data_IF_863223019231
#
_entry.id   IF_863223019231
#
_cell.length_a   1.000
_cell.length_b   1.000
_cell.length_c   1.000
_cell.angle_alpha   90.00
_cell.angle_beta   90.00
_cell.angle_gamma   90.00
#
_symmetry.space_group_name_H-M   'P 1'
#
loop_
_entity.id
_entity.type
_entity.pdbx_description
1 polymer ?
#
# COMPACT_ATOMS: atom_id res chain seq x y z
N UNK A 1 14.52 -58.81 25.40
CA UNK A 1 15.65 -58.50 26.25
C UNK A 1 14.87 -57.84 27.90
N UNK A 2 14.18 -57.02 27.45
CA UNK A 2 13.47 -56.54 29.07
C UNK A 2 12.65 -57.21 29.77
N UNK A 3 11.86 -58.73 29.28
CA UNK A 3 11.51 -59.73 29.99
C UNK A 3 12.31 -60.68 30.70
N UNK A 4 13.71 -60.85 29.77
CA UNK A 4 14.48 -61.73 30.69
C UNK A 4 15.33 -61.20 31.65
N UNK A 5 15.62 -59.98 31.53
CA UNK A 5 15.87 -58.79 33.14
C UNK A 5 15.25 -58.91 34.14
N UNK A 6 13.88 -58.39 33.62
CA UNK A 6 13.20 -58.89 34.78
C UNK A 6 12.85 -60.50 35.66
N UNK A 7 12.65 -61.30 34.63
CA UNK A 7 12.68 -62.85 35.20
C UNK A 7 13.75 -62.79 35.57
N UNK A 8 15.05 -62.82 35.42
CA UNK A 8 16.69 -62.30 36.17
C UNK A 8 16.81 -62.01 37.27
N UNK A 9 15.80 -60.70 37.55
CA UNK A 9 15.55 -60.17 38.77
C UNK A 9 14.99 -60.51 39.91
N UNK A 10 13.91 -61.87 38.97
CA UNK A 10 12.81 -62.44 40.13
C UNK A 10 13.60 -63.56 40.59
N UNK A 11 14.47 -64.37 39.94
CA UNK A 11 15.36 -65.53 39.97
C UNK A 11 16.69 -65.18 40.98
N UNK A 12 16.83 -64.01 40.86
CA UNK A 12 18.08 -63.95 41.44
C UNK A 12 17.95 -62.56 42.37
N UNK A 13 16.67 -62.46 43.06
CA UNK A 13 16.54 -61.45 43.76
C UNK A 13 17.03 -61.58 45.31
N UNK A 14 17.98 -62.57 45.73
CA UNK A 14 19.09 -62.42 47.07
C UNK A 14 20.00 -61.42 46.35
N UNK A 15 20.89 -61.84 45.14
CA UNK A 15 21.52 -60.23 44.81
C UNK A 15 21.46 -59.07 44.90
N UNK A 16 19.60 -59.19 44.26
CA UNK A 16 19.47 -57.64 44.56
C UNK A 16 19.34 -56.90 45.99
N UNK A 17 18.62 -57.60 46.91
CA UNK A 17 19.01 -57.93 48.63
C UNK A 17 20.31 -57.50 48.82
N UNK A 18 20.82 -57.97 48.45
CA UNK A 18 22.72 -57.72 48.88
C UNK A 18 22.89 -56.16 48.26
N UNK A 19 22.53 -56.47 46.86
CA UNK A 19 23.43 -54.57 46.81
C UNK A 19 22.11 -53.78 46.86
N UNK A 20 20.92 -53.41 47.50
CA UNK A 20 20.01 -52.90 47.26
C UNK A 20 20.00 -52.60 49.33
N UNK A 21 20.24 -53.74 50.13
CA UNK A 21 20.10 -53.75 51.46
C UNK A 21 21.47 -52.91 51.78
N UNK A 22 21.11 -51.89 52.75
CA UNK A 22 22.04 -51.00 53.90
C UNK A 22 22.62 -51.61 54.90
N UNK A 23 22.59 -52.76 54.87
CA UNK A 23 23.03 -53.26 56.01
C UNK A 23 24.30 -54.19 56.24
N UNK A 24 25.16 -54.09 57.53
CA UNK A 24 26.95 -54.84 57.14
C UNK A 24 26.67 -55.68 56.44
N UNK A 25 27.35 -56.31 55.70
CA UNK A 25 27.76 -57.68 54.77
C UNK A 25 27.74 -58.84 55.39
N UNK A 26 28.16 -58.92 56.56
CA UNK A 26 28.30 -60.35 57.21
C UNK A 26 26.99 -60.85 58.02
N UNK A 27 26.25 -59.92 58.10
CA UNK A 27 24.78 -59.92 58.40
C UNK A 27 23.89 -60.47 56.80
N UNK A 28 24.41 -59.59 56.05
CA UNK A 28 23.36 -60.35 54.71
C UNK A 28 23.80 -61.52 54.23
N UNK A 29 25.22 -62.05 54.29
CA UNK A 29 25.70 -62.88 54.16
C UNK A 29 24.70 -64.45 55.02
N UNK A 30 24.93 -64.22 56.29
CA UNK A 30 23.75 -64.88 57.04
C UNK A 30 22.70 -65.44 56.73
N UNK A 31 22.05 -64.08 56.79
CA UNK A 31 20.50 -63.90 56.16
C UNK A 31 20.42 -64.56 54.43
N UNK A 32 21.02 -64.53 53.78
CA UNK A 32 20.89 -65.17 52.55
C UNK A 32 21.17 -66.61 53.14
N UNK A 33 22.60 -67.00 53.95
CA UNK A 33 22.68 -68.25 53.83
C UNK A 33 21.10 -69.07 54.62
N UNK A 34 20.90 -68.57 56.01
CA UNK A 34 19.54 -68.50 56.12
C UNK A 34 18.27 -69.26 55.35
N UNK A 35 18.14 -68.38 54.39
CA UNK A 35 16.92 -67.91 53.45
C UNK A 35 17.28 -69.35 52.93
N UNK A 36 18.74 -69.63 52.28
CA UNK A 36 19.22 -70.69 50.87
C UNK A 36 18.91 -72.30 51.46
N UNK A 37 19.55 -72.08 52.94
CA UNK A 37 19.33 -73.56 53.67
C UNK A 37 17.45 -73.60 54.09
N UNK A 38 17.07 -72.98 53.73
CA UNK A 38 15.46 -73.32 53.56
C UNK A 38 14.83 -73.21 52.19
N UNK A 39 15.69 -73.13 51.05
CA UNK A 39 15.04 -73.34 50.02
C UNK A 39 14.63 -75.00 49.45
N UNK A 40 13.08 -74.54 49.29
CA UNK A 40 12.24 -75.79 49.03
C UNK A 40 12.98 -76.46 47.69
N UNK A 41 13.58 -76.05 47.26
CA UNK A 41 14.21 -76.68 45.84
C UNK A 41 15.08 -77.58 46.35
N UNK A 42 16.45 -77.22 47.26
CA UNK A 42 17.15 -78.26 47.54
C UNK A 42 16.50 -79.36 48.41
N UNK A 43 15.30 -79.28 48.75
CA UNK A 43 14.52 -80.44 49.94
C UNK A 43 13.78 -81.32 48.02
N UNK A 44 13.47 -80.67 47.40
CA UNK A 44 12.66 -81.15 46.39
C UNK A 44 13.26 -82.05 45.35
N UNK A 45 14.97 -81.70 44.91
CA UNK A 45 15.78 -82.49 44.57
C UNK A 45 17.32 -82.46 45.09
N UNK A 46 17.32 -83.22 46.44
CA UNK A 46 18.10 -83.36 47.20
C UNK A 46 19.57 -84.15 46.39
N UNK A 47 19.24 -84.91 45.19
CA UNK A 47 20.70 -84.81 44.13
C UNK A 47 21.36 -84.39 43.06
N UNK A 48 21.22 -83.26 43.16
CA UNK A 48 21.20 -82.13 42.21
C UNK A 48 22.84 -81.50 42.59
N UNK A 49 23.94 -82.02 42.10
CA UNK A 49 24.97 -81.72 42.49
C UNK A 49 25.38 -80.04 42.63
N UNK A 50 26.03 -79.25 43.27
CA UNK A 50 25.99 -78.32 44.04
C UNK A 50 25.82 -76.61 42.41
N UNK A 51 26.96 -77.43 41.51
CA UNK A 51 27.13 -76.80 40.15
C UNK A 51 25.79 -76.32 39.98
N UNK A 52 25.18 -77.33 39.64
CA UNK A 52 23.78 -77.54 38.71
C UNK A 52 22.95 -76.57 39.24
N UNK A 53 22.69 -76.89 40.59
CA UNK A 53 21.59 -75.68 41.47
C UNK A 53 22.09 -74.13 41.11
N UNK A 54 23.06 -74.06 40.78
CA UNK A 54 23.72 -72.56 40.39
C UNK A 54 23.28 -72.44 38.66
N UNK A 55 23.65 -73.28 37.85
CA UNK A 55 23.05 -73.18 36.19
C UNK A 55 21.59 -72.76 36.30
N UNK A 56 21.13 -73.89 37.10
CA UNK A 56 18.93 -73.90 36.56
C UNK A 56 18.74 -72.65 37.07
N UNK A 57 18.95 -72.15 38.73
CA UNK A 57 18.63 -70.74 39.11
C UNK A 57 18.81 -69.42 38.45
N UNK A 58 20.35 -69.56 38.08
CA UNK A 58 21.42 -68.03 37.67
C UNK A 58 20.62 -67.87 36.39
N UNK A 59 20.70 -69.55 34.96
CA UNK A 59 19.91 -69.09 34.08
C UNK A 59 19.37 -69.84 33.78
N UNK A 60 19.05 -71.12 33.45
CA UNK A 60 17.48 -71.78 33.13
C UNK A 60 16.24 -71.37 33.67
N UNK A 61 16.17 -71.27 34.71
CA UNK A 61 14.82 -70.59 35.05
C UNK A 61 14.57 -68.98 35.08
N UNK A 62 15.35 -68.62 35.02
CA UNK A 62 15.21 -67.48 34.64
C UNK A 62 14.99 -67.19 32.91
N UNK A 63 15.33 -68.15 31.76
CA UNK A 63 15.06 -68.72 30.90
C UNK A 63 13.90 -69.06 30.62
N UNK A 64 13.92 -70.48 31.18
CA UNK A 64 12.04 -71.06 30.87
C UNK A 64 10.83 -69.91 31.46
N UNK A 65 11.14 -69.09 32.20
CA UNK A 65 10.07 -68.48 32.51
C UNK A 65 9.85 -66.75 31.95
N UNK A 66 11.26 -66.73 31.11
CA UNK A 66 11.12 -65.98 29.83
C UNK A 66 10.38 -66.64 28.82
N UNK A 67 10.64 -67.77 28.32
CA UNK A 67 10.13 -68.52 27.37
C UNK A 67 8.85 -68.52 27.46
N UNK A 68 8.02 -68.89 29.26
CA UNK A 68 7.02 -69.00 29.40
C UNK A 68 5.96 -67.67 28.99
N UNK A 69 6.57 -66.25 29.21
CA UNK A 69 5.84 -65.19 29.13
C UNK A 69 6.00 -65.25 27.94
N UNK A 70 6.90 -65.14 26.83
CA UNK A 70 7.09 -65.34 25.75
C UNK A 70 5.96 -66.11 24.97
N UNK A 71 5.42 -67.05 25.64
CA UNK A 71 4.45 -67.23 24.87
C UNK A 71 3.07 -67.76 25.36
N UNK A 72 3.10 -67.03 26.61
CA UNK A 72 2.05 -67.44 27.24
C UNK A 72 1.20 -66.06 27.18
N UNK A 73 1.92 -64.76 27.32
CA UNK A 73 1.70 -63.27 27.33
C UNK A 73 1.10 -63.01 26.25
N UNK A 74 1.51 -63.63 24.33
CA UNK A 74 0.61 -62.87 23.33
C UNK A 74 -0.96 -63.85 23.20
N UNK A 75 -0.95 -64.50 23.89
CA UNK A 75 -2.44 -65.32 24.25
C UNK A 75 -3.36 -64.77 24.96
N UNK A 76 -2.40 -64.30 25.78
CA UNK A 76 -3.54 -63.10 26.62
C UNK A 76 -4.15 -61.75 26.29
N UNK A 77 -2.95 -61.38 25.43
CA UNK A 77 -2.96 -59.94 24.83
C UNK A 77 -4.07 -60.33 23.52
N UNK A 78 -4.08 -61.64 22.59
CA UNK A 78 -5.01 -61.76 21.58
C UNK A 78 -6.46 -61.98 22.36
N UNK A 79 -6.38 -62.44 23.32
CA UNK A 79 -7.97 -62.45 23.86
C UNK A 79 -8.53 -61.34 24.29
N UNK A 80 -7.53 -60.70 25.06
CA UNK A 80 -7.94 -59.30 25.29
C UNK A 80 -8.38 -58.40 24.44
N UNK A 81 -7.43 -58.06 23.04
CA UNK A 81 -8.08 -57.88 22.16
C UNK A 81 -9.26 -57.96 21.42
N UNK A 82 -9.69 -59.00 21.63
CA UNK A 82 -10.79 -59.95 20.90
C UNK A 82 -11.99 -59.49 21.74
N UNK A 83 -11.62 -59.35 22.83
CA UNK A 83 -13.51 -58.76 23.95
C UNK A 83 -12.90 -57.62 23.80
N UNK A 84 -12.00 -56.68 23.72
CA UNK A 84 -12.22 -55.26 23.41
C UNK A 84 -12.91 -54.92 21.80
N UNK A 85 -12.25 -55.73 21.00
CA UNK A 85 -13.01 -55.93 19.41
C UNK A 85 -14.23 -55.78 19.36
N UNK A 86 -14.92 -56.97 20.22
CA UNK A 86 -16.09 -57.00 20.50
C UNK A 86 -17.10 -56.08 21.04
N UNK A 87 -16.46 -56.04 22.04
CA UNK A 87 -17.34 -54.97 22.55
C UNK A 87 -17.24 -53.53 22.24
N UNK A 88 -16.40 -52.67 21.36
CA UNK A 88 -16.58 -51.64 20.23
C UNK A 88 -17.24 -51.71 19.07
N UNK A 89 -17.66 -52.71 18.85
CA UNK A 89 -18.30 -53.83 17.71
C UNK A 89 -19.90 -53.30 18.56
N UNK A 90 -19.91 -53.95 19.70
CA UNK A 90 -21.26 -53.87 20.48
C UNK A 90 -22.08 -52.05 20.77
N UNK A 91 -21.27 -51.14 20.77
CA UNK A 91 -21.15 -50.17 21.15
C UNK A 91 -21.70 -49.88 20.23
N UNK A 92 -20.93 -50.12 18.97
CA UNK A 92 -21.04 -48.93 17.91
C UNK A 92 -22.43 -49.61 17.73
N UNK A 93 -22.90 -50.79 17.60
CA UNK A 93 -24.33 -50.94 17.36
C UNK A 93 -25.60 -50.23 18.23
N UNK A 94 -25.24 -50.22 19.65
CA UNK A 94 -25.71 -49.65 20.28
C UNK A 94 -26.07 -47.96 20.09
N UNK A 95 -25.05 -47.61 19.54
CA UNK A 95 -24.99 -46.09 19.24
C UNK A 95 -25.55 -45.75 18.44
N UNK A 96 -25.88 -46.67 17.42
CA UNK A 96 -26.71 -46.35 15.71
C UNK A 96 -27.78 -46.30 16.18
N UNK A 97 -28.13 -47.58 17.16
CA UNK A 97 -29.97 -47.74 17.77
C UNK A 97 -30.41 -46.73 18.21
N UNK A 98 -29.67 -45.98 18.94
CA UNK A 98 -30.02 -44.84 20.16
C UNK A 98 -30.05 -43.77 19.31
N UNK A 99 -29.20 -43.52 18.03
CA UNK A 99 -29.44 -42.34 17.61
C UNK A 99 -30.46 -42.63 15.77
N UNK A 100 -31.41 -43.61 16.15
CA UNK A 100 -31.90 -44.10 15.30
C UNK A 100 -31.33 -44.08 13.41
N UNK A 101 -30.22 -44.56 14.09
CA UNK A 101 -29.25 -44.41 12.45
C UNK A 101 -29.70 -45.65 11.70
N UNK A 102 -29.77 -45.70 10.72
CA UNK A 102 -29.98 -47.18 10.24
C UNK A 102 -28.41 -47.74 9.33
N UNK A 103 -27.46 -48.37 9.84
CA UNK A 103 -26.59 -48.90 9.39
C UNK A 103 -26.41 -48.96 7.54
N UNK A 104 -25.52 -47.76 6.84
CA UNK A 104 -25.91 -47.57 5.70
C UNK A 104 -24.95 -49.22 5.16
N UNK A 105 -25.84 -49.46 3.87
CA UNK A 105 -25.34 -50.60 3.26
C UNK A 105 -23.88 -50.37 2.48
N UNK A 106 -23.07 -51.33 2.39
CA UNK A 106 -21.37 -50.71 1.82
C UNK A 106 -21.91 -50.22 0.39
N UNK A 107 -22.79 -50.81 -0.55
CA UNK A 107 -22.82 -50.35 -1.92
C UNK A 107 -23.58 -49.02 -1.89
N UNK A 108 -24.96 -48.77 -0.72
CA UNK A 108 -25.08 -47.41 -0.89
C UNK A 108 -24.24 -46.47 0.05
N UNK A 109 -23.26 -46.93 0.63
CA UNK A 109 -22.10 -45.68 0.83
C UNK A 109 -21.46 -45.43 -0.22
N UNK A 110 -20.97 -45.89 -1.06
CA UNK A 110 -20.60 -46.24 -2.33
C UNK A 110 -21.00 -45.16 -3.24
N UNK A 111 -22.28 -45.55 -3.70
CA UNK A 111 -23.80 -44.67 -4.30
C UNK A 111 -23.62 -43.21 -3.76
N UNK A 112 -23.89 -43.15 -2.35
CA UNK A 112 -23.99 -41.68 -1.99
C UNK A 112 -22.39 -41.25 -1.80
N UNK A 113 -21.32 -41.66 -1.81
CA UNK A 113 -20.22 -40.74 -2.46
C UNK A 113 -20.26 -40.67 -3.49
N UNK A 114 -20.33 -41.20 -4.01
CA UNK A 114 -20.64 -40.79 -5.97
C UNK A 114 -21.70 -39.50 -6.39
N UNK A 115 -23.10 -39.55 -5.65
CA UNK A 115 -23.54 -38.37 -5.88
C UNK A 115 -23.39 -37.43 -5.42
N UNK A 116 -22.52 -37.18 -4.03
CA UNK A 116 -22.03 -36.36 -3.40
C UNK A 116 -20.65 -35.49 -4.63
N UNK A 117 -19.74 -36.43 -4.76
CA UNK A 117 -18.96 -35.84 -5.50
C UNK A 117 -19.29 -35.44 -6.56
N UNK A 118 -20.70 -36.21 -7.15
CA UNK A 118 -20.96 -35.47 -8.87
C UNK A 118 -21.98 -34.30 -8.36
N UNK A 119 -22.48 -33.91 -7.26
CA UNK A 119 -22.97 -32.52 -6.46
C UNK A 119 -22.19 -31.74 -6.68
N UNK A 120 -21.22 -31.95 -5.89
CA UNK A 120 -20.10 -31.16 -5.68
C UNK A 120 -19.19 -30.40 -7.41
N UNK A 121 -18.92 -31.29 -7.99
CA UNK A 121 -18.82 -31.12 -9.77
C UNK A 121 -19.58 -30.08 -9.79
N UNK A 122 -20.89 -30.81 -10.03
CA UNK A 122 -21.78 -29.97 -10.73
C UNK A 122 -22.04 -27.96 -10.07
N UNK A 123 -21.73 -28.22 -8.66
CA UNK A 123 -21.92 -26.48 -7.73
C UNK A 123 -20.48 -26.02 -8.33
N UNK A 124 -19.14 -26.63 -8.14
CA UNK A 124 -18.17 -26.33 -8.54
C UNK A 124 -18.39 -25.11 -9.65
N UNK A 125 -18.67 -26.18 -10.64
CA UNK A 125 -19.07 -25.89 -12.64
C UNK A 125 -20.30 -24.27 -12.33
N UNK A 126 -20.77 -24.43 -11.43
CA UNK A 126 -22.03 -23.34 -11.55
C UNK A 126 -21.46 -22.31 -10.61
N UNK A 127 -20.27 -22.25 -9.54
CA UNK A 127 -19.53 -20.90 -9.23
C UNK A 127 -18.66 -20.67 -10.69
N UNK A 128 -18.13 -21.79 -10.96
CA UNK A 128 -16.75 -20.88 -11.82
C UNK A 128 -18.08 -19.94 -13.14
N UNK A 129 -19.02 -20.78 -13.86
CA UNK A 129 -19.96 -20.21 -14.58
C UNK A 129 -20.35 -18.52 -13.97
N UNK A 130 -20.42 -18.68 -12.69
CA UNK A 130 -21.13 -17.10 -11.89
C UNK A 130 -20.10 -16.81 -12.44
N UNK A 131 -18.70 -16.78 -11.63
CA UNK A 131 -17.40 -16.08 -11.53
C UNK A 131 -17.07 -15.05 -12.86
N UNK A 132 -16.88 -15.91 -14.09
CA UNK A 132 -16.98 -15.39 -15.11
C UNK A 132 -17.89 -14.75 -15.72
N UNK A 133 -19.16 -14.49 -16.05
CA UNK A 133 -20.12 -14.02 -15.78
C UNK A 133 -19.95 -12.46 -14.83
N UNK A 134 -19.62 -12.53 -13.92
CA UNK A 134 -19.33 -11.32 -12.54
C UNK A 134 -18.25 -10.43 -13.24
N UNK A 135 -16.88 -11.37 -13.93
CA UNK A 135 -16.03 -10.38 -14.64
C UNK A 135 -16.23 -10.27 -15.70
N UNK A 136 -17.08 -10.74 -16.80
CA UNK A 136 -17.67 -10.08 -17.81
C UNK A 136 -18.21 -8.54 -17.61
N UNK A 137 -19.00 -8.73 -16.31
CA UNK A 137 -19.64 -7.31 -15.95
C UNK A 137 -19.02 -6.49 -15.53
N UNK A 138 -17.68 -6.80 -14.35
CA UNK A 138 -16.46 -5.84 -14.04
C UNK A 138 -15.78 -5.29 -15.48
N UNK A 139 -15.15 -6.23 -15.99
CA UNK A 139 -14.85 -5.54 -17.18
C UNK A 139 -15.54 -4.37 -18.71
N UNK A 140 -16.77 -4.77 -18.40
CA UNK A 140 -17.65 -4.17 -19.04
C UNK A 140 -17.66 -2.94 -18.63
N UNK A 141 -17.84 -2.79 -17.04
CA UNK A 141 -18.41 -1.15 -16.45
C UNK A 141 -16.55 -0.93 -16.38
N UNK A 142 -16.07 -1.40 -16.52
CA UNK A 142 -14.53 -0.69 -16.26
C UNK A 142 -14.06 0.34 -17.52
N UNK A 143 -14.71 -0.66 -18.86
CA UNK A 143 -14.63 0.43 -20.37
C UNK A 143 -15.81 0.99 -19.89
N UNK A 144 -16.99 1.30 -19.91
CA UNK A 144 -17.56 2.12 -19.53
C UNK A 144 -17.00 3.57 -18.44
N UNK A 145 -16.19 3.10 -17.29
CA UNK A 145 -15.70 4.00 -16.56
C UNK A 145 -14.61 4.62 -17.29
N UNK A 146 -13.87 4.06 -17.96
CA UNK A 146 -12.48 4.56 -18.91
C UNK A 146 -13.12 5.47 -19.90
N UNK A 147 -14.11 5.07 -20.48
CA UNK A 147 -14.53 5.52 -21.83
C UNK A 147 -15.08 7.00 -21.39
N UNK A 148 -16.09 7.25 -20.18
CA UNK A 148 -16.62 8.43 -19.52
C UNK A 148 -14.96 9.53 -18.89
N UNK A 149 -14.10 8.60 -18.13
CA UNK A 149 -12.83 9.63 -17.93
C UNK A 149 -11.92 10.04 -19.13
N UNK A 150 -12.18 9.65 -19.95
CA UNK A 150 -11.60 9.98 -21.49
C UNK A 150 -12.44 11.04 -22.12
N UNK A 151 -13.89 11.03 -21.93
CA UNK A 151 -14.49 11.87 -22.09
C UNK A 151 -14.71 13.21 -21.14
N UNK A 152 -14.70 12.77 -20.11
CA UNK A 152 -14.37 14.45 -19.15
C UNK A 152 -12.76 15.25 -19.67
N UNK A 153 -11.88 14.19 -19.81
CA UNK A 153 -9.91 14.93 -19.24
C UNK A 153 -10.57 15.43 -20.89
N UNK A 154 -11.11 15.23 -22.36
CA UNK A 154 -11.55 15.60 -23.39
C UNK A 154 -11.87 17.20 -23.05
N UNK A 155 -13.21 17.26 -22.69
CA UNK A 155 -13.48 18.56 -21.95
C UNK A 155 -12.94 19.28 -21.56
N UNK A 156 -12.29 18.63 -20.31
CA UNK A 156 -11.42 19.39 -19.35
C UNK A 156 -10.56 20.25 -20.44
N UNK A 157 -9.85 19.71 -21.41
CA UNK A 157 -8.94 20.10 -22.60
C UNK A 157 -9.74 20.88 -23.30
N UNK A 158 -10.54 21.08 -23.67
CA UNK A 158 -11.83 22.21 -24.21
C UNK A 158 -11.57 23.17 -23.72
N UNK A 159 -12.35 22.73 -22.07
CA UNK A 159 -12.19 24.10 -21.16
C UNK A 159 -10.76 24.56 -20.70
N UNK A 160 -10.01 24.09 -20.98
CA UNK A 160 -8.62 24.95 -20.47
C UNK A 160 -8.20 25.69 -21.75
N UNK A 161 -8.26 25.36 -23.08
CA UNK A 161 -8.37 25.76 -24.22
C UNK A 161 -8.73 27.51 -24.34
N UNK A 162 -10.10 27.09 -23.93
CA UNK A 162 -11.26 28.11 -23.82
C UNK A 162 -11.00 29.33 -23.14
N UNK A 163 -10.54 29.19 -21.69
CA UNK A 163 -9.95 29.80 -20.90
C UNK A 163 -8.04 30.29 -20.93
N UNK A 164 -7.77 29.92 -21.44
CA UNK A 164 -6.08 29.89 -21.99
C UNK A 164 -6.64 31.15 -23.33
N UNK A 165 -7.64 31.09 -24.14
CA UNK A 165 -7.56 31.94 -24.92
C UNK A 165 -8.35 33.37 -24.72
N UNK A 166 -9.54 32.97 -23.45
CA UNK A 166 -10.13 34.24 -23.06
C UNK A 166 -9.46 35.35 -22.17
N UNK A 167 -8.02 34.32 -21.18
CA UNK A 167 -7.33 35.29 -20.71
C UNK A 167 -6.26 36.06 -21.54
N UNK A 168 -5.68 35.31 -22.73
CA UNK A 168 -5.29 36.13 -23.86
C UNK A 168 -5.64 37.36 -23.84
N UNK A 169 -7.07 36.89 -24.11
CA UNK A 169 -8.03 37.91 -24.98
C UNK A 169 -8.02 39.45 -23.49
N UNK A 170 -8.43 38.94 -22.28
CA UNK A 170 -8.08 39.70 -21.28
C UNK A 170 -7.00 40.60 -21.23
N UNK A 171 -6.10 40.10 -21.36
CA UNK A 171 -4.23 40.37 -21.21
C UNK A 171 -3.94 41.54 -22.33
N UNK A 172 -4.86 41.13 -23.59
CA UNK A 172 -4.77 41.95 -24.95
C UNK A 172 -5.41 43.20 -24.44
N UNK A 173 -6.81 43.45 -24.03
CA UNK A 173 -7.58 44.68 -23.45
C UNK A 173 -6.97 45.11 -22.45
N UNK A 174 -6.93 44.41 -21.44
CA UNK A 174 -5.84 45.45 -19.92
C UNK A 174 -4.54 46.15 -20.79
N UNK A 175 -3.79 45.72 -21.70
CA UNK A 175 -2.20 46.51 -22.38
C UNK A 175 -3.09 47.72 -23.34
N UNK A 176 -4.26 47.14 -24.02
CA UNK A 176 -5.03 48.66 -24.69
C UNK A 176 -5.70 49.56 -23.92
N UNK A 177 -6.46 49.02 -23.06
CA UNK A 177 -6.62 49.93 -22.26
C UNK A 177 -5.47 51.04 -21.39
N UNK A 178 -4.53 50.28 -21.10
CA UNK A 178 -3.32 51.45 -20.86
C UNK A 178 -2.51 52.21 -21.61
N UNK A 179 -2.67 51.85 -22.71
CA UNK A 179 -2.12 52.46 -23.82
C UNK A 179 -2.95 53.77 -24.51
N UNK A 180 -4.64 53.06 -23.89
CA UNK A 180 -5.35 54.82 -24.37
C UNK A 180 -5.50 55.49 -22.90
N UNK A 181 -5.31 54.88 -22.00
CA UNK A 181 -4.94 55.48 -20.63
C UNK A 181 -3.70 56.57 -20.91
N UNK A 182 -2.81 56.38 -21.45
CA UNK A 182 -1.56 57.27 -21.80
C UNK A 182 -1.82 58.20 -22.80
N UNK A 183 -2.48 57.62 -23.62
CA UNK A 183 -2.65 58.39 -24.11
C UNK A 183 -3.77 59.58 -24.48
N UNK A 184 -4.57 59.36 -23.48
CA UNK A 184 -5.50 60.22 -22.60
C UNK A 184 -4.54 61.26 -21.89
N UNK A 185 -4.05 60.50 -21.14
CA UNK A 185 -3.40 61.50 -20.20
C UNK A 185 -1.97 62.61 -20.83
N UNK A 186 -1.49 62.00 -22.11
CA UNK A 186 -0.81 62.96 -23.19
C UNK A 186 -1.52 63.79 -23.85
N UNK A 187 -2.96 63.92 -23.87
CA UNK A 187 -4.12 64.63 -24.94
C UNK A 187 -4.19 65.64 -23.74
N UNK A 188 -4.33 65.31 -22.11
CA UNK A 188 -4.80 66.30 -21.24
C UNK A 188 -3.53 67.56 -21.31
N UNK A 189 -2.34 66.70 -20.92
CA UNK A 189 -1.31 67.46 -20.82
C UNK A 189 -1.17 68.57 -21.88
N UNK A 190 -1.81 68.18 -23.31
CA UNK A 190 -1.50 68.99 -24.17
C UNK A 190 -2.49 70.23 -24.30
N UNK A 191 -3.65 69.49 -24.07
CA UNK A 191 -4.72 70.59 -24.23
C UNK A 191 -4.76 71.57 -22.78
N UNK A 192 -4.14 71.53 -21.47
CA UNK A 192 -3.66 72.43 -20.97
C UNK A 192 -2.52 73.31 -21.18
N UNK A 193 -1.52 73.02 -21.63
CA UNK A 193 -0.73 73.78 -22.44
C UNK A 193 -1.30 75.12 -23.10
N UNK A 194 -1.88 74.41 -23.99
CA UNK A 194 -2.77 75.09 -25.32
C UNK A 194 -3.28 76.31 -25.01
N UNK A 195 -4.28 75.51 -23.44
CA UNK A 195 -5.29 76.58 -22.61
C UNK A 195 -4.30 77.85 -21.99
N UNK A 196 -2.92 77.71 -21.61
CA UNK A 196 -2.44 79.05 -20.69
C UNK A 196 -1.77 79.75 -22.05
N UNK A 197 -1.67 79.44 -23.15
CA UNK A 197 -1.48 80.43 -24.08
C UNK A 197 -2.23 81.24 -24.24
N UNK A 198 -1.35 82.68 -24.53
CA UNK A 198 -2.36 83.59 -24.97
C UNK A 198 -2.44 83.93 -26.79
N UNK A 199 -3.44 84.43 -27.23
CA UNK A 199 -3.44 84.53 -28.76
C UNK A 199 -1.74 84.38 -29.94
N UNK A 200 -1.47 85.45 -29.06
CA UNK A 200 0.12 85.75 -29.66
C UNK A 200 1.09 84.78 -29.33
N UNK A 201 1.22 83.96 -28.51
CA UNK A 201 1.70 82.74 -28.11
C UNK A 201 1.81 81.67 -28.79
N UNK A 202 0.21 81.26 -29.25
CA UNK A 202 -0.23 80.21 -29.82
C UNK A 202 0.29 80.72 -31.98
N UNK A 203 0.04 82.13 -32.49
CA UNK A 203 0.50 82.55 -33.25
C UNK A 203 2.04 82.68 -33.52
N UNK A 204 2.71 82.40 -32.56
CA UNK A 204 3.94 82.56 -32.69
C UNK A 204 4.91 80.73 -32.64
N UNK A 205 3.78 80.12 -31.74
CA UNK A 205 3.88 78.75 -31.89
C UNK A 205 3.96 77.99 -33.14
N UNK A 206 3.14 78.69 -34.32
CA UNK A 206 2.50 77.58 -35.83
C UNK A 206 3.87 78.87 -36.33
N UNK A 207 3.91 79.39 -36.20
CA UNK A 207 5.14 80.62 -37.21
C UNK A 207 6.73 79.87 -36.57
N UNK A 208 7.16 79.53 -35.49
CA UNK A 208 7.93 78.41 -35.37
C UNK A 208 7.80 77.66 -36.38
N UNK A 209 7.21 76.51 -36.20
CA UNK A 209 6.68 75.62 -37.15
C UNK A 209 6.62 75.78 -38.82
N UNK A 210 6.34 76.82 -38.91
CA UNK A 210 6.28 77.49 -40.40
C UNK A 210 7.86 77.56 -40.74
N UNK A 211 8.64 77.76 -39.52
CA UNK A 211 9.83 78.10 -40.07
C UNK A 211 10.06 79.52 -40.23
N UNK A 212 8.76 80.40 -39.85
CA UNK A 212 8.91 81.91 -40.29
C UNK A 212 9.60 82.65 -38.99
N UNK A 213 9.82 81.81 -38.05
CA UNK A 213 10.41 82.58 -36.91
C UNK A 213 11.79 81.52 -36.64
N UNK A 214 12.61 82.03 -36.85
CA UNK A 214 14.54 80.95 -36.77
C UNK A 214 14.85 81.57 -35.62
N UNK A 215 14.88 82.87 -35.64
CA UNK A 215 15.68 84.02 -35.00
C UNK A 215 15.04 84.78 -34.25
N UNK A 216 14.90 84.35 -32.73
CA UNK A 216 13.95 85.08 -31.69
C UNK A 216 14.51 86.65 -31.54
N UNK A 217 15.99 86.62 -31.69
CA UNK A 217 16.63 88.02 -31.62
C UNK A 217 16.03 89.06 -32.45
N UNK A 218 15.99 88.69 -33.56
CA UNK A 218 15.41 89.29 -34.96
C UNK A 218 14.00 89.91 -34.62
N UNK A 219 13.11 88.35 -34.48
CA UNK A 219 11.87 89.00 -34.42
C UNK A 219 11.42 89.69 -33.15
N UNK A 220 12.43 89.46 -31.89
CA UNK A 220 11.89 90.69 -30.99
C UNK A 220 12.51 91.84 -31.06
N UNK A 221 13.22 92.31 -31.78
CA UNK A 221 13.28 93.51 -32.47
C UNK A 221 12.19 94.09 -33.33
N UNK A 222 11.31 93.12 -33.80
CA UNK A 222 10.42 93.93 -34.28
C UNK A 222 9.24 93.97 -33.77
N UNK A 223 8.90 92.78 -32.54
CA UNK A 223 7.47 92.94 -31.85
C UNK A 223 7.99 92.79 -30.14
N UNK A 224 7.96 93.70 -29.56
CA UNK A 224 8.48 93.48 -28.28
C UNK A 224 7.97 92.62 -27.31
N UNK A 225 6.67 92.27 -27.71
CA UNK A 225 5.79 91.02 -27.31
C UNK A 225 6.09 89.74 -27.87
N UNK A 226 7.08 89.96 -28.27
CA UNK A 226 7.75 88.60 -29.21
C UNK A 226 8.35 87.54 -28.13
N UNK A 227 8.85 88.26 -27.24
CA UNK A 227 9.79 87.49 -26.14
C UNK A 227 8.90 87.65 -24.87
N UNK A 228 7.68 87.91 -24.62
CA UNK A 228 7.33 87.49 -23.80
C UNK A 228 5.82 86.18 -24.18
N UNK A 229 5.62 86.12 -25.28
CA UNK A 229 4.96 84.86 -25.77
C UNK A 229 5.94 83.97 -26.22
N UNK A 230 7.40 83.50 -26.51
CA UNK A 230 7.84 82.67 -26.74
C UNK A 230 8.56 82.25 -25.20
N UNK A 231 8.35 83.07 -23.93
CA UNK A 231 8.53 83.17 -22.60
C UNK A 231 7.24 82.10 -22.02
N UNK A 232 6.08 82.15 -22.07
CA UNK A 232 5.16 81.28 -22.33
C UNK A 232 5.00 79.81 -23.04
N UNK A 233 5.92 79.93 -24.34
CA UNK A 233 5.95 79.06 -25.14
C UNK A 233 6.93 78.06 -24.54
N UNK A 234 8.16 78.61 -24.04
CA UNK A 234 9.33 78.01 -23.09
C UNK A 234 8.71 77.45 -21.96
N UNK A 235 7.83 78.12 -21.05
CA UNK A 235 7.76 77.62 -19.48
C UNK A 235 6.30 76.88 -19.82
N UNK A 236 5.30 76.94 -20.83
CA UNK A 236 5.05 75.19 -21.21
C UNK A 236 5.71 74.26 -22.25
N UNK A 237 6.77 74.47 -22.39
CA UNK A 237 7.65 73.47 -22.78
C UNK A 237 7.31 72.75 -24.23
N UNK A 238 6.81 73.59 -24.61
CA UNK A 238 6.27 73.52 -26.44
C UNK A 238 7.20 74.43 -27.12
N UNK A 239 8.51 75.34 -26.59
CA UNK A 239 9.68 75.85 -27.78
C UNK A 239 10.52 75.61 -26.67
N UNK A 240 12.03 75.60 -27.45
CA UNK A 240 13.03 75.45 -26.92
C UNK A 240 13.81 76.67 -27.65
N UNK A 241 15.27 77.53 -26.83
CA UNK A 241 15.87 78.15 -27.99
C UNK A 241 17.21 77.76 -27.75
N UNK A 242 17.73 77.81 -28.86
CA UNK A 242 19.37 77.69 -28.18
C UNK A 242 20.21 78.50 -29.31
N UNK A 243 21.17 79.07 -28.49
CA UNK A 243 21.78 80.36 -29.27
C UNK A 243 21.09 81.35 -30.01
N UNK A 244 19.74 81.42 -29.44
CA UNK A 244 18.89 82.13 -30.43
C UNK A 244 17.91 81.73 -31.33
N UNK A 245 18.43 80.48 -31.85
CA UNK A 245 17.42 79.75 -32.93
C UNK A 245 16.28 79.38 -32.14
N UNK A 246 15.03 80.01 -32.18
CA UNK A 246 14.07 78.81 -31.83
C UNK A 246 13.72 77.53 -32.16
N UNK A 247 13.30 76.43 -31.86
CA UNK A 247 13.12 75.10 -32.01
C UNK A 247 11.48 74.69 -31.34
N UNK A 248 10.91 73.95 -31.91
CA UNK A 248 9.79 73.35 -31.24
C UNK A 248 10.50 71.81 -30.28
N UNK A 249 9.52 71.48 -29.41
CA UNK A 249 9.72 70.71 -28.86
C UNK A 249 9.18 69.05 -28.97
N UNK A 250 9.47 68.29 -29.11
CA UNK A 250 8.71 67.19 -29.28
C UNK A 250 7.19 67.31 -29.16
N UNK A 251 6.35 67.90 -27.65
CA UNK A 251 5.56 68.10 -27.45
C UNK A 251 5.05 69.53 -28.46
N UNK A 252 5.73 70.56 -28.73
CA UNK A 252 5.44 71.50 -29.63
C UNK A 252 4.58 70.94 -31.21
N UNK A 253 5.81 70.41 -31.31
CA UNK A 253 5.99 69.38 -32.63
C UNK A 253 4.32 68.27 -32.94
N UNK A 254 4.21 67.73 -32.04
CA UNK A 254 3.20 67.10 -31.60
C UNK A 254 1.55 67.88 -31.28
N UNK A 255 2.04 68.72 -30.76
CA UNK A 255 0.16 69.93 -30.75
C UNK A 255 0.55 70.71 -32.33
N UNK A 256 1.06 71.41 -32.91
CA UNK A 256 1.41 71.57 -34.32
C UNK A 256 0.47 70.28 -34.85
N UNK A 257 1.26 69.34 -35.17
CA UNK A 257 0.57 68.35 -35.96
C UNK A 257 -0.61 68.11 -36.09
N UNK A 258 -1.15 68.02 -34.40
CA UNK A 258 -2.88 67.28 -33.87
C UNK A 258 -3.43 68.72 -34.29
N UNK A 259 -3.19 69.83 -34.71
CA UNK A 259 -3.67 71.01 -35.27
C UNK A 259 -4.34 71.11 -36.20
N UNK A 260 -2.90 70.81 -37.34
CA UNK A 260 -3.12 70.57 -38.68
C UNK A 260 -3.34 68.98 -39.05
N UNK A 261 -4.06 68.13 -38.35
CA UNK A 261 -4.94 66.82 -38.40
C UNK A 261 -6.47 67.75 -38.34
N UNK A 262 -6.85 68.62 -37.06
CA UNK A 262 -8.32 68.76 -37.44
C UNK A 262 -8.49 70.03 -38.25
N UNK A 263 -7.27 70.57 -38.40
CA UNK A 263 -7.74 71.89 -39.95
C UNK A 263 -8.51 70.84 -40.83
N UNK A 264 -7.33 69.86 -41.26
CA UNK A 264 -7.93 69.42 -42.61
C UNK A 264 -9.38 68.01 -42.01
N UNK A 265 -9.51 68.19 -41.62
CA UNK A 265 -10.80 66.93 -41.30
C UNK A 265 -12.29 67.90 -41.03
#
# INVERSE_FOLDING_TARGET
MFSFLCSWAIWNYRLLIILFSSTDPEKKFAHVEALSAKSYLLHLFPSFPPEAYWLCIGFMGPLLTTLFYLLVLPKFEAMALKISLEKSVQLKGIKLEAENATPIAHDESIHLREMIREAEEARDAAIERQRILMQKEVDKKQKELDDAQNAINANHHDSISKETTMQNEINALRQAKDNLEHELANSEDLIKAVFSLDQGAREMLFSISDGRVKNLKVFAQQDHRANEWFGQLYATGLATSFDGIASLTPLGQKLVLKHQLLSNS
#
